data_IF_410501144870
#
_entry.id   IF_410501144870
#
_cell.length_a   1.000
_cell.length_b   1.000
_cell.length_c   1.000
_cell.angle_alpha   90.00
_cell.angle_beta   90.00
_cell.angle_gamma   90.00
#
_symmetry.space_group_name_H-M   'P 1'
#
loop_
_entity.id
_entity.type
_entity.pdbx_description
1 polymer ?
#
# COMPACT_ATOMS: atom_id res chain seq x y z
N UNK A 1 -5.93 9.73 -11.94
CA UNK A 1 -6.82 9.71 -11.14
C UNK A 1 -6.15 8.24 -9.79
N UNK A 2 -6.01 8.04 -8.76
CA UNK A 2 -5.83 7.52 -8.12
C UNK A 2 -7.52 6.37 -7.81
N UNK A 3 -6.95 4.57 -7.80
CA UNK A 3 -7.82 3.67 -7.96
C UNK A 3 -7.02 2.21 -8.46
N UNK A 4 -8.00 1.52 -7.92
CA UNK A 4 -7.58 -0.07 -8.48
C UNK A 4 -7.78 -0.53 -6.64
N UNK A 5 -7.86 -1.63 -7.26
CA UNK A 5 -7.71 -2.73 -5.46
C UNK A 5 -6.30 -3.65 -5.26
N UNK A 6 -5.99 -3.77 -4.45
CA UNK A 6 -4.43 -4.88 -4.04
C UNK A 6 -4.40 -5.17 -2.73
N UNK A 7 -3.51 -5.68 -2.29
CA UNK A 7 -3.15 -5.86 -0.93
C UNK A 7 -1.94 -5.58 -0.39
N UNK A 8 -1.94 -4.88 0.60
CA UNK A 8 -0.24 -4.47 1.43
C UNK A 8 -0.12 -5.91 2.26
N UNK A 9 1.14 -6.27 1.55
CA UNK A 9 1.40 -7.68 2.28
C UNK A 9 2.50 -7.18 3.54
N UNK A 10 2.49 -7.39 4.86
CA UNK A 10 3.46 -6.87 5.67
C UNK A 10 3.99 -8.07 6.59
N UNK A 11 4.64 -7.88 8.05
CA UNK A 11 4.81 -8.82 9.35
C UNK A 11 3.81 -9.55 9.41
N UNK A 12 2.79 -9.09 9.50
CA UNK A 12 1.41 -9.72 10.40
C UNK A 12 0.40 -10.29 8.91
N UNK A 13 1.00 -10.55 7.59
CA UNK A 13 0.51 -11.21 6.47
C UNK A 13 -0.38 -10.18 5.61
N UNK A 14 -1.61 -10.30 5.16
CA UNK A 14 -1.65 -9.26 3.71
C UNK A 14 -3.30 -8.38 4.47
N UNK A 15 -3.06 -7.13 4.05
CA UNK A 15 -4.24 -6.34 4.30
C UNK A 15 -5.39 -5.63 3.10
N UNK A 16 -6.24 -5.75 2.70
CA UNK A 16 -7.32 -5.62 1.50
C UNK A 16 -6.72 -3.57 1.25
N UNK A 17 -6.76 -3.29 0.23
CA UNK A 17 -6.43 -2.07 0.18
C UNK A 17 -7.20 -1.70 -1.48
N UNK A 18 -8.08 -0.48 -1.59
CA UNK A 18 -8.89 0.25 -2.45
C UNK A 18 -9.02 1.78 -2.13
N UNK A 19 -9.88 2.00 -3.20
CA UNK A 19 -10.26 3.86 -2.90
C UNK A 19 -10.64 3.68 -1.92
N UNK A 20 -10.02 5.13 -1.11
CA UNK A 20 -10.04 5.64 0.06
C UNK A 20 -9.53 5.19 0.76
N UNK A 21 -8.65 3.75 0.81
CA UNK A 21 -7.91 2.98 2.12
C UNK A 21 -6.76 3.80 2.03
N UNK A 22 -6.06 4.05 3.75
CA UNK A 22 -5.24 4.57 3.95
C UNK A 22 -4.22 3.96 4.72
N UNK A 23 -2.78 3.73 4.69
CA UNK A 23 -2.07 2.78 5.54
C UNK A 23 -1.01 3.35 5.80
N UNK A 24 -0.39 2.82 7.07
CA UNK A 24 0.51 3.35 7.76
C UNK A 24 1.88 1.99 7.68
N UNK A 25 3.04 2.40 7.33
CA UNK A 25 4.20 1.16 7.46
C UNK A 25 5.25 1.92 8.80
N UNK A 26 5.54 1.43 9.24
CA UNK A 26 6.26 1.73 10.63
C UNK A 26 7.78 1.36 9.67
N UNK A 27 8.58 2.71 10.71
CA UNK A 27 10.22 2.44 10.28
C UNK A 27 10.00 1.17 10.21
N UNK A 28 11.00 0.25 9.25
CA UNK A 28 11.49 -0.82 8.99
C UNK A 28 10.89 -1.97 8.95
N UNK A 29 9.78 -1.67 8.50
CA UNK A 29 8.59 -2.88 8.39
C UNK A 29 8.71 -3.09 6.84
N UNK A 30 9.14 -4.62 6.95
CA UNK A 30 9.57 -5.04 5.29
C UNK A 30 7.41 -5.19 4.85
N UNK A 31 7.49 -4.03 3.98
CA UNK A 31 6.41 -4.75 3.01
C UNK A 31 6.30 -4.28 1.72
N UNK A 32 4.90 -5.21 0.78
CA UNK A 32 4.90 -4.89 -0.29
C UNK A 32 3.40 -4.55 -0.84
N UNK A 33 3.10 -4.10 -2.13
CA UNK A 33 2.21 -3.39 -2.44
C UNK A 33 1.96 -4.70 -4.01
N UNK A 34 0.63 -5.52 -3.76
CA UNK A 34 0.25 -6.40 -4.45
C UNK A 34 -0.94 -6.09 -5.57
N UNK A 35 -1.00 -5.52 -6.21
CA UNK A 35 -2.11 -5.66 -7.60
C UNK A 35 -2.63 -6.61 -7.67
N UNK A 36 -3.72 -7.45 -7.08
CA UNK A 36 -4.77 -8.26 -7.40
C UNK A 36 -6.06 -7.98 -7.96
N UNK A 37 -6.06 -7.08 -8.48
CA UNK A 37 -7.11 -6.36 -9.43
C UNK A 37 -6.92 -6.45 -10.78
N UNK A 38 -8.19 -6.00 -11.75
CA UNK A 38 -7.61 -6.32 -13.19
C UNK A 38 -7.48 -4.37 -14.14
N UNK A 39 -7.53 -3.81 -12.86
CA UNK A 39 -7.05 -1.80 -13.19
C UNK A 39 -5.46 -2.27 -12.48
N UNK A 40 -5.02 -1.08 -13.02
CA UNK A 40 -3.77 -0.67 -12.55
C UNK A 40 -3.81 0.43 -11.13
N UNK A 41 -3.32 -0.49 -10.10
CA UNK A 41 -3.39 -0.15 -8.48
C UNK A 41 -2.62 1.65 -8.51
N UNK A 42 -3.21 2.46 -8.47
CA UNK A 42 -2.37 3.46 -8.43
C UNK A 42 -3.05 4.49 -7.12
N UNK A 43 -1.64 4.62 -6.24
CA UNK A 43 -2.00 5.18 -4.98
C UNK A 43 -0.76 6.22 -4.91
N UNK A 44 -0.88 6.90 -3.82
CA UNK A 44 0.60 8.00 -3.61
C UNK A 44 1.26 7.31 -2.17
N UNK A 45 2.22 7.28 -2.62
CA UNK A 45 3.57 6.69 -1.52
C UNK A 45 4.36 8.17 -1.03
N UNK A 46 4.08 8.49 0.57
CA UNK A 46 4.80 9.41 1.43
C UNK A 46 5.66 9.03 2.15
N UNK A 47 6.86 8.82 1.35
CA UNK A 47 8.39 8.46 2.67
C UNK A 47 8.66 9.58 3.36
N UNK A 48 8.37 9.72 4.47
CA UNK A 48 9.12 10.71 5.18
C UNK A 48 10.95 11.01 4.75
N UNK A 49 11.29 12.46 4.90
CA UNK A 49 13.01 13.03 4.42
C UNK A 49 13.23 12.80 6.00
N UNK A 50 14.57 12.21 6.08
CA UNK A 50 15.11 12.21 7.47
C UNK A 50 16.13 13.04 7.34
N UNK A 51 16.92 13.86 8.88
CA UNK A 51 17.46 14.90 8.47
C UNK A 51 19.11 14.11 8.79
#
# INVERSE_FOLDING_TARGET
SLGGGGVVRGGAGETSIGAGSVVFIAPGEQHCFINTGDQVLRFICLIPLQD
#
